data_IF_427641442494
#
_entry.id   IF_427641442494
#
_cell.length_a   1.000
_cell.length_b   1.000
_cell.length_c   1.000
_cell.angle_alpha   90.00
_cell.angle_beta   90.00
_cell.angle_gamma   90.00
#
_symmetry.space_group_name_H-M   'P 1'
#
loop_
_entity.id
_entity.type
_entity.pdbx_description
1 polymer ?
#
# COMPACT_ATOMS: atom_id res chain seq x y z
N UNK A 1 31.63 -4.09 -3.57
CA UNK A 1 30.79 -4.43 -2.75
C UNK A 1 30.87 -5.68 -2.57
N UNK A 2 30.96 -5.86 -1.13
CA UNK A 2 31.73 -7.17 -0.35
C UNK A 2 30.18 -7.90 -0.16
N UNK A 3 30.01 -8.85 -0.75
CA UNK A 3 29.40 -10.17 -0.58
C UNK A 3 28.92 -10.37 0.63
N UNK A 4 29.70 -10.89 1.62
CA UNK A 4 30.13 -10.95 3.15
C UNK A 4 29.11 -9.96 3.56
N UNK A 5 29.23 -8.77 3.50
CA UNK A 5 28.65 -7.46 4.12
C UNK A 5 27.20 -7.83 3.62
N UNK A 6 26.43 -8.05 2.41
CA UNK A 6 25.43 -7.62 1.83
C UNK A 6 24.20 -9.46 2.54
N UNK A 7 25.31 -10.41 2.39
CA UNK A 7 24.41 -11.30 3.13
C UNK A 7 24.48 -11.01 4.84
N UNK A 8 24.95 -10.49 5.43
CA UNK A 8 24.97 -9.85 6.91
C UNK A 8 23.50 -8.78 6.57
N UNK A 9 23.63 -8.26 6.04
CA UNK A 9 22.04 -7.15 5.66
C UNK A 9 21.03 -7.51 5.35
N UNK A 10 20.82 -8.80 4.79
CA UNK A 10 19.68 -10.00 4.60
C UNK A 10 19.09 -10.93 5.64
N UNK A 11 20.27 -11.38 6.84
CA UNK A 11 19.26 -12.32 7.76
C UNK A 11 18.64 -11.35 8.29
N UNK A 12 19.30 -10.17 8.90
CA UNK A 12 18.48 -8.89 9.88
C UNK A 12 17.43 -8.65 9.30
N UNK A 13 17.22 -8.43 8.48
CA UNK A 13 15.98 -8.02 7.43
C UNK A 13 15.16 -9.01 7.30
N UNK A 14 15.41 -10.20 7.31
CA UNK A 14 14.41 -11.63 6.93
C UNK A 14 13.85 -11.70 8.62
N UNK A 15 14.65 -11.51 9.44
CA UNK A 15 14.57 -11.42 10.60
C UNK A 15 13.47 -10.44 11.35
N UNK A 16 13.69 -9.09 10.94
CA UNK A 16 12.73 -8.14 10.72
C UNK A 16 11.01 -8.78 10.21
N UNK A 17 11.36 -8.96 8.79
CA UNK A 17 9.93 -9.49 8.67
C UNK A 17 9.45 -10.49 9.95
N UNK A 18 10.24 -11.83 9.88
CA UNK A 18 9.70 -12.53 11.07
C UNK A 18 9.42 -11.78 12.03
N UNK A 19 9.33 -11.39 12.56
CA UNK A 19 9.39 -10.26 14.15
C UNK A 19 8.14 -9.75 13.84
N UNK A 20 7.97 -8.81 12.55
CA UNK A 20 7.00 -7.76 12.33
C UNK A 20 5.62 -8.49 12.28
N UNK A 21 5.87 -10.04 11.76
CA UNK A 21 4.50 -10.79 11.28
C UNK A 21 4.78 -11.51 12.68
N UNK A 22 5.44 -11.97 13.60
CA UNK A 22 4.71 -12.64 14.80
C UNK A 22 4.43 -11.30 15.53
N UNK A 23 4.82 -9.90 15.66
CA UNK A 23 4.01 -8.94 16.25
C UNK A 23 2.86 -8.80 15.90
N UNK A 24 2.78 -8.31 14.87
CA UNK A 24 1.00 -8.19 13.91
C UNK A 24 0.32 -9.55 14.75
N UNK A 25 0.71 -10.41 14.17
CA UNK A 25 -0.29 -11.66 14.63
C UNK A 25 -0.94 -11.37 16.27
N UNK A 26 0.29 -11.39 16.75
CA UNK A 26 0.03 -11.30 18.83
C UNK A 26 -1.02 -10.02 18.76
N UNK A 27 -0.79 -9.15 18.35
CA UNK A 27 -1.33 -8.07 18.30
C UNK A 27 -2.97 -8.31 18.09
N UNK A 28 -3.65 -9.08 16.84
CA UNK A 28 -4.39 -9.32 16.59
C UNK A 28 -5.37 -10.55 17.52
N UNK A 29 -4.61 -11.02 17.37
CA UNK A 29 -4.95 -12.21 18.28
C UNK A 29 -5.66 -11.67 19.64
N UNK A 30 -4.47 -10.96 20.26
CA UNK A 30 -5.44 -10.34 21.52
C UNK A 30 -5.89 -9.03 21.62
N UNK A 31 -6.70 -8.35 20.71
CA UNK A 31 -7.24 -7.61 20.63
C UNK A 31 -8.04 -7.93 19.94
N UNK A 32 -8.52 -9.01 18.99
CA UNK A 32 -9.41 -9.24 18.35
C UNK A 32 -11.18 -9.31 19.56
N UNK A 33 -10.79 -10.14 20.74
CA UNK A 33 -12.29 -10.11 21.33
C UNK A 33 -12.60 -8.57 21.97
N UNK A 34 -11.61 -7.61 21.93
CA UNK A 34 -12.32 -6.31 21.94
C UNK A 34 -12.56 -5.95 20.83
N UNK A 35 -12.32 -5.65 19.46
CA UNK A 35 -12.71 -5.24 18.48
C UNK A 35 -13.92 -6.01 17.97
N UNK A 36 -14.20 -7.12 18.18
CA UNK A 36 -15.61 -7.72 18.12
C UNK A 36 -16.48 -6.97 19.06
N UNK A 37 -15.64 -6.18 20.13
CA UNK A 37 -17.16 -5.66 21.10
C UNK A 37 -17.42 -3.99 20.58
N UNK A 38 -16.25 -3.64 20.11
CA UNK A 38 -16.41 -2.38 19.83
C UNK A 38 -15.96 -1.66 18.15
N UNK A 39 -15.73 -2.20 17.58
CA UNK A 39 -15.66 -2.04 16.37
C UNK A 39 -16.12 -3.27 15.43
N UNK A 40 -17.21 -3.17 14.91
CA UNK A 40 -17.78 -4.19 14.12
C UNK A 40 -18.47 -3.22 13.05
N UNK A 41 -17.61 -3.90 11.61
CA UNK A 41 -18.38 -3.48 10.46
C UNK A 41 -19.34 -4.18 10.14
N UNK A 42 -20.24 -3.41 9.87
CA UNK A 42 -21.67 -3.41 9.76
C UNK A 42 -21.71 -3.63 8.17
N UNK A 43 -22.64 -4.53 7.58
CA UNK A 43 -22.82 -4.36 5.59
C UNK A 43 -23.49 -3.26 5.53
N UNK A 44 -22.92 -2.72 4.34
CA UNK A 44 -23.54 -1.32 3.58
C UNK A 44 -23.41 -1.78 1.82
N UNK A 45 -24.22 -0.81 1.51
CA UNK A 45 -24.48 -1.23 0.30
C UNK A 45 -22.95 -1.46 -0.55
N UNK A 46 -21.83 -0.89 -0.43
CA UNK A 46 -20.55 -1.36 -0.70
C UNK A 46 -20.58 -2.78 -0.23
N UNK A 47 -20.83 -3.37 0.38
CA UNK A 47 -19.69 -4.30 1.48
C UNK A 47 -19.84 -6.13 0.49
N UNK A 48 -18.51 -6.56 0.47
CA UNK A 48 -18.86 -7.97 0.02
C UNK A 48 -18.93 -8.76 0.57
N UNK A 49 -19.55 -8.76 2.11
CA UNK A 49 -20.13 -9.43 3.13
C UNK A 49 -21.12 -9.23 3.38
N UNK A 50 -21.83 -10.60 4.10
CA UNK A 50 -22.77 -10.10 4.57
C UNK A 50 -23.32 -10.39 6.03
N UNK A 51 -21.91 -10.92 6.81
CA UNK A 51 -21.70 -10.74 8.48
C UNK A 51 -21.32 -9.87 9.06
N UNK A 52 -21.85 -9.00 10.21
CA UNK A 52 -20.86 -8.16 10.70
C UNK A 52 -19.67 -8.81 11.01
N UNK A 53 -18.52 -8.48 10.99
CA UNK A 53 -17.23 -8.50 11.06
C UNK A 53 -16.34 -8.19 11.55
N UNK A 54 -15.60 -7.77 12.66
CA UNK A 54 -14.38 -6.86 13.57
C UNK A 54 -13.80 -6.21 12.66
N UNK A 55 -13.89 -4.69 12.76
CA UNK A 55 -12.60 -4.01 11.87
C UNK A 55 -11.37 -3.70 12.79
N UNK A 56 -10.49 -3.36 12.26
CA UNK A 56 -9.23 -2.51 12.99
C UNK A 56 -7.97 -3.04 13.40
N UNK A 57 -7.56 -4.43 12.42
CA UNK A 57 -6.72 -5.24 12.71
C UNK A 57 -5.86 -4.09 11.85
N UNK A 58 -6.09 -3.12 11.02
CA UNK A 58 -4.81 -1.94 11.11
C UNK A 58 -3.94 -1.51 12.30
N UNK A 59 -4.84 -1.68 13.81
CA UNK A 59 -3.66 -0.80 14.45
C UNK A 59 -2.50 -2.09 14.85
N UNK A 60 -3.02 -3.33 14.64
CA UNK A 60 -1.76 -4.39 14.70
C UNK A 60 -0.85 -4.29 13.75
N UNK A 61 -1.08 -4.09 12.12
CA UNK A 61 -0.40 -4.19 11.40
C UNK A 61 0.69 -2.41 11.21
N UNK A 62 0.19 -1.72 11.60
CA UNK A 62 0.96 -0.36 12.41
C UNK A 62 1.89 0.35 13.01
N UNK A 63 1.22 -0.29 14.32
CA UNK A 63 1.78 -0.79 15.31
C UNK A 63 3.25 -1.35 15.04
N UNK A 64 2.82 -2.67 14.69
CA UNK A 64 4.02 -3.88 14.45
C UNK A 64 5.32 -3.41 13.52
N UNK A 65 4.46 -2.77 12.49
CA UNK A 65 5.23 -1.75 11.59
C UNK A 65 6.26 -1.32 12.27
N UNK A 66 5.60 0.14 13.21
CA UNK A 66 6.45 0.90 13.96
C UNK A 66 7.52 0.44 15.13
N UNK A 67 7.20 -0.52 15.53
CA UNK A 67 7.66 -0.99 16.35
C UNK A 67 8.97 -2.04 16.07
N UNK A 68 8.92 -2.34 15.14
CA UNK A 68 10.04 -3.42 14.49
C UNK A 68 10.69 -2.41 14.43
N UNK A 69 10.07 -1.54 12.91
CA UNK A 69 11.15 -0.34 12.26
C UNK A 69 12.04 0.36 13.64
N UNK A 70 11.58 0.75 14.63
CA UNK A 70 12.24 1.72 15.23
C UNK A 70 13.24 0.89 16.44
N UNK A 71 13.15 -0.42 16.32
CA UNK A 71 13.84 -0.52 17.00
C UNK A 71 14.98 -1.34 16.33
N UNK A 72 14.94 -1.68 15.35
CA UNK A 72 15.79 -2.26 13.70
C UNK A 72 16.76 -0.31 13.64
N UNK A 73 16.08 0.37 13.23
CA UNK A 73 16.78 1.82 13.53
C UNK A 73 17.63 1.97 14.47
N UNK A 74 16.86 2.14 15.65
CA UNK A 74 18.01 2.04 16.75
C UNK A 74 19.17 0.95 16.37
N UNK A 75 19.14 -0.03 16.57
CA UNK A 75 19.62 -1.04 16.54
C UNK A 75 21.40 -0.60 15.48
N UNK A 76 20.28 -0.87 14.11
CA UNK A 76 21.38 -0.45 12.99
C UNK A 76 22.00 1.18 13.16
N UNK A 77 21.55 1.73 13.64
CA UNK A 77 22.12 3.35 14.07
C UNK A 77 21.31 4.10 12.45
N UNK A 78 20.21 4.00 12.29
CA UNK A 78 19.62 4.55 11.25
C UNK A 78 18.41 5.58 11.56
N UNK A 79 17.98 6.65 11.22
CA UNK A 79 17.25 7.70 11.68
C UNK A 79 16.14 7.23 10.37
N UNK A 80 14.82 7.14 11.01
CA UNK A 80 13.79 7.08 10.41
C UNK A 80 13.28 8.85 10.62
N UNK A 81 12.84 9.15 9.75
CA UNK A 81 12.33 10.97 9.49
C UNK A 81 10.97 10.46 10.67
N UNK A 82 10.94 11.65 11.90
CA UNK A 82 10.20 12.25 12.64
C UNK A 82 8.88 12.03 12.35
N UNK A 83 9.11 13.31 10.87
CA UNK A 83 7.65 13.58 10.17
C UNK A 83 6.62 12.48 9.80
N UNK A 84 7.58 11.35 9.56
CA UNK A 84 6.79 10.40 9.11
C UNK A 84 6.15 9.31 9.73
N UNK A 85 6.91 9.21 11.30
CA UNK A 85 6.37 8.51 12.07
C UNK A 85 4.93 9.48 12.32
N UNK A 86 5.34 10.72 12.76
CA UNK A 86 4.31 11.63 13.50
C UNK A 86 3.06 11.60 11.80
N UNK A 87 3.19 11.77 11.14
CA UNK A 87 2.06 11.83 9.89
C UNK A 87 1.18 10.22 9.71
N UNK A 88 2.58 9.02 9.92
CA UNK A 88 1.97 7.80 10.23
C UNK A 88 1.00 7.20 11.29
N UNK A 89 0.82 7.44 12.52
CA UNK A 89 0.41 7.77 13.53
C UNK A 89 -0.69 8.64 13.68
N UNK A 90 -0.60 9.89 13.26
CA UNK A 90 -1.63 10.86 12.71
C UNK A 90 -2.91 10.33 11.73
N UNK A 91 -2.48 9.79 10.45
CA UNK A 91 -3.38 8.97 9.77
C UNK A 91 -4.08 8.07 10.30
N UNK A 92 -3.29 7.24 10.92
CA UNK A 92 -4.04 5.72 11.56
C UNK A 92 -4.62 5.88 12.63
N UNK A 93 -4.88 7.42 13.74
CA UNK A 93 -6.03 7.80 14.66
C UNK A 93 -7.13 8.12 13.82
N UNK A 94 -6.31 9.12 12.85
CA UNK A 94 -7.78 9.53 11.73
C UNK A 94 -9.16 8.27 10.76
N UNK A 95 -8.13 7.45 10.85
CA UNK A 95 -8.44 6.02 10.03
C UNK A 95 -9.34 5.44 11.34
N UNK A 96 -8.98 5.41 12.35
CA UNK A 96 -9.54 4.58 13.61
C UNK A 96 -10.72 5.38 13.74
N UNK A 97 -10.63 6.59 13.71
CA UNK A 97 -11.83 7.53 14.09
C UNK A 97 -12.86 7.24 13.13
N UNK A 98 -12.29 7.57 11.68
CA UNK A 98 -13.86 7.14 10.79
C UNK A 98 -13.78 5.70 10.69
N UNK A 99 -13.38 4.62 11.44
CA UNK A 99 -14.05 2.90 11.76
C UNK A 99 -14.91 2.89 12.84
N UNK A 100 -14.61 4.04 13.70
CA UNK A 100 -16.17 4.04 14.69
C UNK A 100 -17.23 5.11 15.00
N UNK A 101 -16.78 6.10 14.54
CA UNK A 101 -17.96 7.22 13.89
C UNK A 101 -18.38 7.56 12.72
N UNK A 102 -17.08 7.90 11.76
CA UNK A 102 -17.50 7.93 10.28
C UNK A 102 -17.23 9.76 10.14
N UNK A 103 -16.15 10.14 9.95
CA UNK A 103 -15.79 11.22 9.75
C UNK A 103 -16.07 11.91 8.23
N UNK A 104 -16.76 13.45 8.71
CA UNK A 104 -16.89 14.04 7.32
C UNK A 104 -15.68 14.19 6.84
N UNK A 105 -16.33 14.00 5.52
CA UNK A 105 -15.18 13.72 4.19
C UNK A 105 -13.71 15.07 4.01
N UNK A 106 -14.19 16.04 4.73
CA UNK A 106 -13.65 17.43 4.30
C UNK A 106 -12.41 16.89 5.21
N UNK A 107 -13.01 16.50 6.64
CA UNK A 107 -12.03 16.46 7.97
C UNK A 107 -10.70 15.52 7.25
N UNK A 108 -11.63 14.33 7.24
CA UNK A 108 -10.49 13.30 6.30
C UNK A 108 -9.67 13.85 5.63
N UNK A 109 -9.72 14.07 4.91
CA UNK A 109 -9.19 14.75 3.18
C UNK A 109 -8.15 15.63 3.84
N UNK A 110 -8.59 16.84 4.55
CA UNK A 110 -7.61 17.83 5.51
C UNK A 110 -6.29 17.73 6.25
N UNK A 111 -6.83 16.42 7.21
CA UNK A 111 -5.93 15.66 7.84
C UNK A 111 -5.20 14.90 7.32
N UNK A 112 -5.57 13.86 5.92
CA UNK A 112 -4.72 13.36 4.99
C UNK A 112 -3.63 14.41 4.62
N UNK A 113 -4.26 15.42 3.89
CA UNK A 113 -3.37 16.49 3.49
C UNK A 113 -2.51 16.77 4.25
N UNK A 114 -2.47 16.96 5.68
CA UNK A 114 -1.20 17.37 6.69
C UNK A 114 -0.97 16.24 6.76
N UNK A 115 -0.58 14.81 6.85
CA UNK A 115 -0.08 14.01 7.16
C UNK A 115 1.28 13.51 5.71
N UNK A 116 0.54 13.42 4.63
CA UNK A 116 0.91 13.61 3.29
C UNK A 116 2.05 15.19 2.79
N UNK A 117 1.69 16.15 3.56
CA UNK A 117 2.02 17.15 3.45
C UNK A 117 3.28 17.57 4.32
N UNK A 118 3.65 16.89 5.46
CA UNK A 118 4.20 16.65 6.72
C UNK A 118 5.46 15.68 6.17
N UNK A 119 4.94 14.95 4.97
CA UNK A 119 6.28 14.14 4.83
C UNK A 119 7.14 14.90 3.31
N UNK A 120 6.16 15.02 2.57
CA UNK A 120 6.35 15.71 1.19
C UNK A 120 7.41 17.30 1.37
N UNK A 121 6.78 17.94 2.69
CA UNK A 121 7.62 19.13 2.58
C UNK A 121 8.70 19.28 3.18
N UNK A 122 8.59 18.42 4.25
CA UNK A 122 10.13 18.44 5.29
C UNK A 122 11.71 17.48 4.29
N UNK A 123 10.95 16.69 3.03
CA UNK A 123 12.08 16.41 2.30
C UNK A 123 13.15 17.57 2.33
N UNK A 124 14.18 16.80 2.13
CA UNK A 124 15.31 18.15 1.53
C UNK A 124 15.36 18.35 0.13
N UNK A 125 15.49 19.60 -0.13
CA UNK A 125 15.73 20.16 -1.36
C UNK A 125 16.09 19.31 -2.57
N UNK A 126 17.17 18.55 -2.67
CA UNK A 126 17.77 17.89 -3.33
C UNK A 126 17.11 16.56 -3.87
N UNK A 127 15.77 16.09 -2.93
CA UNK A 127 14.58 15.26 -3.05
C UNK A 127 13.91 15.39 -4.38
N UNK A 128 14.18 15.06 -5.52
CA UNK A 128 13.64 16.03 -7.19
C UNK A 128 13.13 14.89 -7.90
N UNK A 129 12.33 13.95 -8.58
CA UNK A 129 11.70 13.29 -9.40
C UNK A 129 12.25 14.27 -10.79
N UNK A 130 11.72 15.13 -10.92
CA UNK A 130 11.74 16.16 -12.29
C UNK A 130 12.71 17.75 -11.75
N UNK A 131 13.70 17.76 -11.87
CA UNK A 131 14.57 18.53 -11.13
C UNK A 131 14.40 20.07 -12.31
N UNK A 132 13.77 19.68 -13.24
CA UNK A 132 13.32 21.07 -14.50
C UNK A 132 11.88 21.61 -13.87
N UNK A 133 11.56 20.97 -13.08
CA UNK A 133 10.26 21.94 -12.14
C UNK A 133 10.53 22.99 -11.63
N UNK A 134 9.84 23.90 -10.89
CA UNK A 134 10.43 24.69 -9.58
C UNK A 134 9.60 23.99 -8.71
N UNK A 135 10.50 23.73 -7.66
CA UNK A 135 10.48 23.30 -6.56
C UNK A 135 9.01 23.20 -5.77
N UNK A 136 8.27 24.04 -5.68
CA UNK A 136 6.82 24.80 -5.13
C UNK A 136 6.17 23.62 -6.18
N UNK A 137 6.39 23.60 -7.60
CA UNK A 137 4.88 23.07 -8.27
C UNK A 137 5.35 21.42 -8.03
N UNK A 138 6.13 20.68 -7.79
CA UNK A 138 6.74 19.44 -7.86
C UNK A 138 5.87 19.15 -6.78
N UNK A 139 6.53 19.83 -5.46
CA UNK A 139 5.98 19.63 -3.98
C UNK A 139 4.09 19.44 -4.19
N UNK A 140 3.82 20.61 -4.84
CA UNK A 140 2.70 20.47 -4.52
C UNK A 140 1.94 19.13 -5.59
N UNK A 141 2.17 19.04 -6.92
CA UNK A 141 2.09 17.86 -7.48
C UNK A 141 2.40 16.47 -6.83
N UNK A 142 3.19 15.85 -6.19
CA UNK A 142 3.55 15.45 -4.86
C UNK A 142 2.26 15.30 -3.91
N UNK A 143 2.06 16.19 -2.98
CA UNK A 143 0.95 16.47 -2.03
C UNK A 143 -0.22 15.72 -2.84
N UNK A 144 -0.99 16.32 -3.80
CA UNK A 144 -1.91 15.40 -4.35
C UNK A 144 -1.85 14.20 -4.62
N UNK A 145 -0.17 13.85 -5.82
CA UNK A 145 -0.05 12.48 -5.61
C UNK A 145 0.01 11.63 -4.61
N UNK A 146 0.26 12.52 -3.65
CA UNK A 146 0.42 11.53 -1.70
C UNK A 146 -1.62 11.47 -1.64
N UNK A 147 -2.24 12.44 -1.57
CA UNK A 147 -3.40 11.94 -1.01
C UNK A 147 -4.40 11.16 -1.67
N UNK A 148 -3.75 11.16 -3.08
CA UNK A 148 -4.26 10.19 -3.84
C UNK A 148 -4.38 8.69 -3.75
N UNK A 149 -2.93 8.81 -3.27
CA UNK A 149 -2.24 7.53 -3.08
C UNK A 149 -2.91 7.02 -1.79
N UNK A 150 -3.41 8.12 -0.95
CA UNK A 150 -3.79 7.28 0.48
C UNK A 150 -4.91 6.47 0.21
N UNK A 151 -5.83 7.69 -0.49
CA UNK A 151 -7.21 7.36 -1.16
C UNK A 151 -7.17 5.87 -1.59
N UNK A 152 -6.47 5.64 -2.80
CA UNK A 152 -6.25 4.78 -3.82
C UNK A 152 -6.53 3.49 -2.81
N UNK A 153 -5.33 3.20 -2.02
CA UNK A 153 -4.90 2.27 -1.13
C UNK A 153 -6.78 2.03 0.04
N UNK A 154 -7.10 2.72 0.54
CA UNK A 154 -8.10 2.73 0.72
C UNK A 154 -9.45 2.33 0.36
N UNK A 155 -9.56 2.51 -1.42
CA UNK A 155 -10.46 1.88 -1.91
C UNK A 155 -10.62 0.69 -2.60
N UNK A 156 -9.37 0.35 -2.61
CA UNK A 156 -8.96 -1.09 -3.09
C UNK A 156 -8.99 -2.26 -2.16
N UNK A 157 -8.45 -1.59 -0.42
CA UNK A 157 -8.61 -2.30 0.49
C UNK A 157 -10.88 -3.08 0.91
N UNK A 158 -11.55 -3.53 -0.57
CA UNK A 158 -12.50 -3.72 -0.10
C UNK A 158 -12.99 -5.10 -1.13
N UNK A 159 -11.88 -5.95 -0.57
CA UNK A 159 -11.87 -7.22 -0.82
C UNK A 159 -10.81 -8.11 0.04
N UNK A 160 -10.88 -9.67 0.74
CA UNK A 160 -10.42 -10.06 1.61
C UNK A 160 -8.85 -10.61 0.98
N UNK A 161 -7.55 -10.38 1.58
CA UNK A 161 -6.29 -10.24 1.12
C UNK A 161 -6.45 -9.40 -0.03
N UNK A 162 -7.17 -8.48 -0.08
CA UNK A 162 -6.62 -7.48 -1.74
C UNK A 162 -5.61 -6.94 -0.96
N UNK A 163 -5.15 -6.05 -0.09
CA UNK A 163 -4.50 -5.26 0.55
C UNK A 163 -2.85 -6.03 0.85
N UNK A 164 -3.23 -7.68 1.63
CA UNK A 164 -1.95 -7.93 1.06
C UNK A 164 -1.57 -8.29 -0.19
N UNK A 165 -2.08 -8.96 -1.10
CA UNK A 165 -1.77 -8.92 -2.35
C UNK A 165 -0.68 -8.19 -3.20
N UNK A 166 -1.65 -6.92 -2.51
CA UNK A 166 -0.65 -5.71 -3.20
C UNK A 166 0.63 -5.59 -2.30
N UNK A 167 0.32 -5.34 -1.17
CA UNK A 167 1.54 -4.92 -0.32
C UNK A 167 2.60 -5.66 -0.34
N UNK A 168 2.29 -6.65 -0.49
CA UNK A 168 3.67 -7.94 0.27
C UNK A 168 4.50 -7.64 -0.76
N UNK A 169 4.23 -7.98 -2.43
CA UNK A 169 4.93 -8.20 -3.80
C UNK A 169 6.01 -6.99 -3.79
N UNK A 170 4.91 -5.59 -3.63
CA UNK A 170 5.36 -4.33 -3.67
C UNK A 170 6.67 -4.49 -2.18
N UNK A 171 6.38 -4.25 -0.99
CA UNK A 171 7.42 -4.43 -0.53
C UNK A 171 8.82 -5.21 -0.39
N UNK A 172 8.46 -6.72 -0.39
CA UNK A 172 9.62 -7.56 -0.88
C UNK A 172 10.35 -6.77 -2.18
N UNK A 173 9.53 -6.52 -2.95
CA UNK A 173 10.69 -5.84 -4.37
C UNK A 173 11.58 -4.60 -3.46
N UNK A 174 11.14 -3.81 -2.97
CA UNK A 174 11.44 -2.57 -2.01
C UNK A 174 12.92 -3.10 -1.41
N UNK A 175 12.64 -4.08 -0.68
CA UNK A 175 13.79 -4.80 -0.16
C UNK A 175 14.98 -5.27 -1.00
N UNK A 176 14.32 -6.36 -1.83
CA UNK A 176 15.46 -6.18 -2.72
C UNK A 176 16.51 -5.20 -2.98
N UNK A 177 15.28 -4.35 -3.82
CA UNK A 177 16.18 -2.72 -4.40
C UNK A 177 16.91 -2.39 -3.17
N UNK A 178 16.26 -2.44 -2.08
CA UNK A 178 17.45 -1.83 -0.64
C UNK A 178 18.82 -3.04 -0.63
N UNK A 179 18.73 -4.12 -0.78
CA UNK A 179 19.70 -4.90 -0.46
C UNK A 179 20.77 -4.57 -1.63
N UNK A 180 19.94 -4.17 -3.01
CA UNK A 180 20.68 -4.13 -4.39
C UNK A 180 21.03 -2.71 -4.34
N UNK A 181 21.01 -1.90 -3.26
CA UNK A 181 21.55 -0.28 -2.53
C UNK A 181 20.98 0.82 -3.71
N UNK A 182 19.47 0.36 -4.36
CA UNK A 182 19.02 1.23 -5.31
C UNK A 182 17.48 1.78 -4.61
N UNK A 183 17.54 1.67 -3.08
CA UNK A 183 16.35 2.23 -2.20
C UNK A 183 17.55 2.50 -0.81
N UNK A 184 16.79 3.61 -0.23
CA UNK A 184 17.44 4.40 0.90
C UNK A 184 16.74 3.02 1.67
N UNK A 185 18.12 3.03 2.92
CA UNK A 185 18.30 2.15 4.18
C UNK A 185 16.85 2.55 5.21
N UNK A 186 16.33 3.50 5.13
CA UNK A 186 15.11 3.76 6.11
C UNK A 186 13.79 3.10 5.28
N UNK A 187 13.86 3.51 3.96
CA UNK A 187 12.80 3.07 2.84
C UNK A 187 12.72 1.43 3.04
N UNK A 188 14.33 1.00 2.52
CA UNK A 188 13.95 -0.71 2.68
C UNK A 188 13.50 -0.97 4.25
N UNK A 189 14.08 -1.12 5.39
CA UNK A 189 13.30 -0.76 6.39
C UNK A 189 12.23 -1.18 6.98
N UNK A 190 11.38 0.52 6.53
CA UNK A 190 10.04 0.41 6.54
C UNK A 190 9.44 -0.79 5.55
N UNK A 191 9.60 -0.92 4.58
CA UNK A 191 8.75 -2.02 3.48
C UNK A 191 9.19 -3.18 4.00
N UNK A 192 10.56 -3.43 5.14
CA UNK A 192 10.77 -4.77 5.67
C UNK A 192 9.87 -5.13 6.62
N UNK A 193 9.49 -4.66 7.57
CA UNK A 193 8.72 -4.65 8.70
C UNK A 193 7.31 -4.50 8.32
N UNK A 194 6.73 -3.63 7.24
CA UNK A 194 5.73 -3.97 6.51
C UNK A 194 4.85 -4.89 5.90
N UNK A 195 5.70 -5.25 5.57
CA UNK A 195 5.93 -6.46 4.70
C UNK A 195 5.37 -8.30 5.66
N UNK A 196 6.20 -7.83 6.75
CA UNK A 196 5.92 -8.88 7.68
C UNK A 196 4.91 -8.23 8.27
N UNK A 197 4.59 -7.32 9.40
CA UNK A 197 3.18 -7.25 9.53
C UNK A 197 2.10 -7.71 8.68
N UNK A 198 1.98 -7.22 7.72
CA UNK A 198 1.13 -7.51 6.47
C UNK A 198 0.95 -9.03 6.66
N UNK A 199 1.87 -9.85 6.47
CA UNK A 199 2.20 -11.74 6.48
C UNK A 199 1.43 -11.43 7.64
N UNK A 200 1.79 -11.34 8.89
CA UNK A 200 1.20 -11.23 10.14
C UNK A 200 -0.34 -11.18 10.68
N UNK A 201 -1.17 -10.32 9.81
CA UNK A 201 -2.35 -10.18 9.68
C UNK A 201 -2.86 -11.06 8.40
N UNK A 202 -2.26 -11.39 7.15
CA UNK A 202 -2.71 -12.03 6.24
C UNK A 202 -4.15 -13.27 6.55
N UNK A 203 -3.57 -14.48 7.85
CA UNK A 203 -4.06 -15.50 8.19
C UNK A 203 -5.33 -15.23 8.96
N UNK A 204 -5.48 -14.08 9.48
CA UNK A 204 -6.69 -13.49 10.17
C UNK A 204 -7.57 -12.74 8.60
N UNK A 205 -7.25 -12.44 7.75
CA UNK A 205 -7.83 -11.76 7.02
C UNK A 205 -7.67 -12.67 5.54
N UNK A 206 -7.75 -13.94 5.32
CA UNK A 206 -8.42 -15.06 4.65
C UNK A 206 -9.60 -14.70 4.00
N UNK A 207 -9.86 -15.05 2.93
CA UNK A 207 -11.32 -14.93 2.60
C UNK A 207 -12.43 -16.01 3.30
N UNK A 208 -13.66 -15.32 3.52
CA UNK A 208 -14.38 -15.29 5.05
C UNK A 208 -13.14 -14.79 6.00
N UNK A 209 -13.06 -13.72 6.08
CA UNK A 209 -12.25 -12.92 7.17
C UNK A 209 -12.79 -13.16 8.30
N UNK A 210 -12.31 -13.00 9.33
CA UNK A 210 -11.77 -12.87 10.77
C UNK A 210 -12.32 -11.54 11.49
N UNK A 211 -11.58 -10.76 10.90
CA UNK A 211 -11.01 -9.02 10.78
C UNK A 211 -10.41 -8.65 9.64
N UNK A 212 -11.53 -7.20 9.21
CA UNK A 212 -10.99 -6.98 8.70
C UNK A 212 -9.66 -5.27 8.82
N UNK A 213 -8.84 -5.41 7.85
CA UNK A 213 -7.96 -4.25 8.17
C UNK A 213 -8.38 -2.77 8.64
N UNK A 214 -9.18 -2.02 8.27
CA UNK A 214 -9.73 -0.75 8.39
C UNK A 214 -9.46 0.24 7.95
N UNK A 215 -9.95 1.38 8.08
CA UNK A 215 -9.14 2.59 7.67
C UNK A 215 -8.17 3.04 8.67
N UNK A 216 -8.28 2.43 9.72
CA UNK A 216 -6.82 2.28 10.41
C UNK A 216 -5.77 2.11 10.11
N UNK A 217 -5.59 0.73 9.49
CA UNK A 217 -5.09 0.06 8.44
C UNK A 217 -4.36 0.73 7.14
N UNK A 218 -5.84 0.65 6.20
CA UNK A 218 -5.06 1.04 5.22
C UNK A 218 -4.92 2.43 4.64
N UNK A 219 -5.65 3.64 4.95
CA UNK A 219 -4.71 5.31 5.00
C UNK A 219 -3.02 5.04 5.56
N UNK A 220 -2.61 4.24 6.87
CA UNK A 220 -1.35 4.92 6.95
C UNK A 220 -0.65 3.46 6.32
N UNK A 221 -0.95 2.62 5.69
CA UNK A 221 -0.09 1.67 4.62
C UNK A 221 -0.09 2.48 3.65
N UNK A 222 -1.34 3.10 3.35
CA UNK A 222 -0.93 4.05 1.64
C UNK A 222 0.06 5.19 1.79
N UNK A 223 -0.17 5.60 2.76
CA UNK A 223 0.93 6.49 3.59
C UNK A 223 2.51 6.18 3.13
N UNK A 224 2.62 5.06 4.24
CA UNK A 224 4.04 4.25 4.62
C UNK A 224 4.66 3.66 3.36
N UNK A 225 3.48 2.83 2.45
CA UNK A 225 4.15 2.33 0.96
C UNK A 225 4.19 3.84 0.15
N UNK A 226 3.42 4.35 -0.23
CA UNK A 226 3.41 5.86 -1.14
C UNK A 226 4.86 6.51 -0.82
N UNK A 227 5.58 6.99 0.99
CA UNK A 227 6.69 7.47 0.86
C UNK A 227 7.98 6.50 0.49
N UNK A 228 7.63 5.18 0.88
CA UNK A 228 8.88 4.28 0.27
C UNK A 228 8.72 4.19 -1.26
N UNK A 229 7.91 4.53 -1.99
CA UNK A 229 7.98 4.95 -3.79
C UNK A 229 8.28 6.29 -3.74
N UNK A 230 8.09 7.45 -3.13
CA UNK A 230 9.03 8.91 -3.56
C UNK A 230 10.03 8.39 -2.45
N UNK A 231 10.67 7.59 -2.10
CA UNK A 231 11.90 7.64 -1.80
C UNK A 231 12.64 6.66 -3.29
N UNK A 232 11.92 5.85 -3.50
CA UNK A 232 12.48 5.07 -4.87
C UNK A 232 12.55 6.04 -6.01
N UNK A 233 11.50 6.81 -6.28
CA UNK A 233 11.90 7.65 -7.30
C UNK A 233 12.70 9.12 -7.27
N UNK A 234 12.75 9.56 -5.75
CA UNK A 234 13.53 10.39 -5.56
C UNK A 234 15.49 10.11 -5.53
N UNK A 235 15.24 8.41 -5.54
CA UNK A 235 16.22 7.79 -5.53
C UNK A 235 17.04 7.30 -7.36
N UNK A 236 16.04 8.13 -8.34
CA UNK A 236 16.34 8.18 -9.88
C UNK A 236 14.98 7.11 -10.64
N UNK A 237 14.15 6.11 -9.50
CA UNK A 237 13.94 5.24 -10.33
C UNK A 237 12.26 4.93 -10.25
N UNK A 238 11.96 6.00 -11.03
CA UNK A 238 10.40 6.97 -11.10
C UNK A 238 9.64 5.17 -11.56
N UNK A 239 10.24 4.79 -12.90
CA UNK A 239 9.31 4.16 -13.40
C UNK A 239 9.04 2.57 -12.93
N UNK A 240 9.77 2.12 -11.49
CA UNK A 240 10.06 0.80 -10.73
C UNK A 240 8.96 1.76 -9.61
N UNK A 241 8.92 2.86 -9.01
CA UNK A 241 8.23 3.58 -8.35
C UNK A 241 6.37 3.74 -8.81
N UNK A 242 6.79 3.42 -10.23
CA UNK A 242 5.31 3.41 -10.96
C UNK A 242 4.67 2.05 -10.90
N UNK A 243 5.53 1.13 -11.68
CA UNK A 243 5.24 0.04 -11.68
C UNK A 243 4.43 -0.91 -10.63
N UNK A 244 5.76 -0.70 -9.41
CA UNK A 244 5.64 -1.61 -8.59
C UNK A 244 3.70 -1.54 -7.94
N UNK A 245 3.12 -0.50 -7.81
CA UNK A 245 1.41 -0.24 -7.33
C UNK A 245 0.75 0.13 -8.42
N UNK A 246 1.13 -0.48 -10.34
CA UNK A 246 0.45 -0.30 -10.93
C UNK A 246 -0.98 -0.59 -11.04
N UNK A 247 -1.40 -1.98 -10.39
CA UNK A 247 -2.56 -2.17 -10.74
C UNK A 247 -3.44 -1.44 -9.95
N UNK A 248 -3.33 -1.42 -8.27
CA UNK A 248 -4.18 -0.18 -7.38
C UNK A 248 -4.62 1.18 -8.18
N UNK A 249 -2.99 1.77 -8.81
CA UNK A 249 -2.90 3.18 -9.76
C UNK A 249 -4.35 3.17 -10.75
N UNK A 250 -3.98 2.20 -11.89
CA UNK A 250 -5.01 1.54 -12.47
C UNK A 250 -6.35 1.46 -11.93
N UNK A 251 -6.89 0.20 -11.40
CA UNK A 251 -8.23 0.06 -11.05
C UNK A 251 -8.43 1.40 -10.49
N UNK A 252 -8.36 2.08 -9.25
CA UNK A 252 -9.01 3.14 -8.71
C UNK A 252 -9.07 4.50 -9.72
N UNK A 253 -7.92 4.86 -10.24
CA UNK A 253 -7.92 5.74 -11.16
C UNK A 253 -8.64 6.00 -12.17
N UNK A 254 -9.07 4.82 -13.52
CA UNK A 254 -9.63 4.64 -13.98
C UNK A 254 -11.30 4.26 -13.98
N UNK A 255 -11.53 3.68 -12.74
CA UNK A 255 -13.00 3.61 -11.82
C UNK A 255 -13.25 5.05 -11.98
N UNK A 256 -12.44 6.02 -10.86
CA UNK A 256 -13.02 7.44 -10.45
C UNK A 256 -13.17 8.06 -11.82
N UNK A 257 -12.41 8.11 -12.93
CA UNK A 257 -12.34 8.65 -14.27
C UNK A 257 -13.71 8.27 -14.77
N UNK A 258 -14.05 7.02 -14.86
CA UNK A 258 -15.37 6.77 -15.46
C UNK A 258 -16.37 7.02 -14.85
N UNK A 259 -16.70 7.55 -13.34
CA UNK A 259 -17.65 8.25 -12.80
C UNK A 259 -17.69 9.63 -13.58
N UNK A 260 -16.99 10.10 -13.19
CA UNK A 260 -16.58 11.60 -13.01
C UNK A 260 -17.02 12.00 -14.97
N UNK A 261 -16.80 11.50 -15.74
CA UNK A 261 -17.01 11.18 -17.20
C UNK A 261 -18.63 11.15 -17.17
N UNK A 262 -19.25 9.88 -16.35
CA UNK A 262 -20.45 9.23 -16.65
C UNK A 262 -21.68 10.73 -15.70
N UNK A 263 -20.87 12.04 -14.90
CA UNK A 263 -21.22 12.74 -14.05
C UNK A 263 -22.10 11.73 -13.09
N UNK A 264 -21.66 10.92 -12.48
CA UNK A 264 -22.16 9.92 -11.42
C UNK A 264 -21.45 10.49 -9.83
N UNK A 265 -21.99 10.41 -8.97
CA UNK A 265 -20.99 11.12 -7.59
C UNK A 265 -19.94 10.40 -7.41
N UNK A 266 -18.66 10.67 -7.50
CA UNK A 266 -17.51 10.18 -6.98
C UNK A 266 -16.93 9.99 -5.78
N UNK A 267 -17.66 10.72 -5.22
CA UNK A 267 -17.69 11.01 -4.01
C UNK A 267 -18.11 9.86 -2.59
N UNK A 268 -19.25 9.57 -3.34
CA UNK A 268 -20.21 8.85 -3.05
C UNK A 268 -19.66 7.40 -2.70
N UNK A 269 -19.96 6.41 -1.71
CA UNK A 269 -19.76 4.53 -1.54
C UNK A 269 -20.27 4.63 -3.02
N UNK A 270 -19.12 3.44 -3.52
CA UNK A 270 -19.78 2.36 -4.95
C UNK A 270 -18.89 1.09 -4.75
N UNK A 271 -19.45 0.49 -5.61
CA UNK A 271 -19.18 -0.81 -5.95
C UNK A 271 -18.41 -1.11 -7.71
N UNK A 272 -17.77 -0.02 -7.69
CA UNK A 272 -17.40 -0.10 -9.56
C UNK A 272 -15.88 -0.15 -9.77
N UNK A 273 -15.08 -0.92 -8.83
CA UNK A 273 -13.93 -0.90 -8.95
C UNK A 273 -13.92 -2.07 -9.80
N UNK A 274 -12.82 -2.63 -9.93
CA UNK A 274 -12.68 -3.72 -10.87
C UNK A 274 -12.63 -5.54 -10.50
N UNK A 275 -12.03 -5.07 -9.20
CA UNK A 275 -11.81 -6.06 -8.40
C UNK A 275 -13.40 -6.63 -8.07
N UNK A 276 -14.13 -5.87 -7.63
CA UNK A 276 -16.04 -5.87 -7.50
C UNK A 276 -16.54 -6.30 -8.76
N UNK A 277 -16.39 -5.55 -9.50
CA UNK A 277 -16.68 -6.45 -10.70
C UNK A 277 -16.57 -7.90 -11.44
N UNK A 278 -15.35 -8.10 -10.75
CA UNK A 278 -15.13 -9.26 -10.99
C UNK A 278 -16.08 -10.39 -10.36
N UNK A 279 -15.95 -9.84 -9.12
CA UNK A 279 -16.98 -10.66 -7.96
C UNK A 279 -18.61 -11.08 -7.95
N UNK A 280 -18.70 -9.83 -9.09
CA UNK A 280 -20.79 -9.23 -9.61
C UNK A 280 -20.52 -10.24 -10.94
N UNK A 281 -19.33 -10.20 -11.40
CA UNK A 281 -19.38 -11.04 -12.79
C UNK A 281 -19.10 -12.51 -11.99
N UNK A 282 -19.10 -13.25 -10.91
CA UNK A 282 -19.43 -14.97 -10.27
C UNK A 282 -17.79 -15.18 -9.92
N UNK A 283 -16.67 -14.23 -10.25
CA UNK A 283 -15.23 -14.62 -9.98
C UNK A 283 -15.52 -14.58 -8.38
N UNK A 284 -15.26 -16.15 -8.06
CA UNK A 284 -14.54 -16.32 -6.14
C UNK A 284 -13.59 -15.72 -6.04
N UNK A 285 -13.60 -14.55 -4.64
CA UNK A 285 -12.71 -13.84 -3.99
C UNK A 285 -10.83 -14.45 -4.20
N UNK A 286 -11.23 -15.59 -4.21
CA UNK A 286 -9.60 -16.18 -4.19
C UNK A 286 -9.03 -16.08 -5.88
N UNK A 287 -9.79 -16.20 -6.79
CA UNK A 287 -8.97 -16.56 -7.84
C UNK A 287 -8.78 -14.46 -8.22
N UNK A 288 -10.02 -13.89 -7.93
CA UNK A 288 -9.30 -12.54 -7.85
C UNK A 288 -7.99 -12.07 -7.37
N UNK A 289 -7.70 -11.79 -6.44
CA UNK A 289 -6.56 -12.00 -5.32
C UNK A 289 -5.60 -12.87 -5.74
N UNK A 290 -5.65 -14.22 -6.06
CA UNK A 290 -4.46 -14.83 -6.78
C UNK A 290 -4.03 -13.98 -8.12
N UNK A 291 -5.20 -13.84 -8.92
CA UNK A 291 -4.84 -12.85 -9.97
C UNK A 291 -3.62 -11.81 -10.36
N UNK A 292 -4.32 -10.86 -9.33
CA UNK A 292 -3.82 -9.34 -8.82
C UNK A 292 -2.30 -10.27 -8.50
N UNK A 293 -2.25 -10.87 -7.25
CA UNK A 293 -0.96 -11.32 -6.59
C UNK A 293 -0.14 -11.91 -7.95
N UNK A 294 -0.18 -12.70 -9.04
CA UNK A 294 0.23 -12.94 -10.06
C UNK A 294 0.61 -11.71 -10.61
N UNK A 295 0.01 -11.04 -10.95
CA UNK A 295 0.16 -9.53 -11.72
C UNK A 295 1.24 -8.74 -10.71
N UNK A 296 1.18 -8.51 -9.90
CA UNK A 296 2.05 -7.63 -9.06
C UNK A 296 3.02 -8.45 -8.97
N UNK A 297 3.39 -9.67 -8.77
CA UNK A 297 4.67 -10.12 -8.92
C UNK A 297 5.27 -9.72 -10.17
N UNK A 298 4.55 -10.17 -11.34
CA UNK A 298 5.48 -9.86 -12.92
C UNK A 298 5.40 -8.46 -12.73
N UNK A 299 4.66 -7.13 -12.37
CA UNK A 299 5.22 -5.69 -11.94
C UNK A 299 6.17 -5.53 -11.40
N UNK A 300 6.82 -6.52 -9.94
CA UNK A 300 7.54 -6.48 -9.37
C UNK A 300 9.24 -6.80 -10.34
N UNK A 301 8.65 -7.60 -11.00
CA UNK A 301 10.20 -7.96 -11.31
C UNK A 301 10.10 -7.13 -12.90
N UNK A 302 9.16 -6.38 -13.18
CA UNK A 302 9.27 -5.27 -14.44
C UNK A 302 9.89 -3.92 -13.76
N UNK A 303 9.17 -3.85 -12.71
CA UNK A 303 10.28 -2.95 -11.70
C UNK A 303 11.58 -2.91 -11.68
N UNK A 304 11.85 -4.19 -10.87
CA UNK A 304 13.47 -4.64 -10.79
C UNK A 304 14.01 -4.38 -11.86
N UNK A 305 13.40 -4.71 -12.97
CA UNK A 305 14.23 -4.91 -14.46
C UNK A 305 14.66 -3.56 -15.07
N UNK A 306 13.70 -2.62 -14.79
CA UNK A 306 13.89 -1.07 -15.43
C UNK A 306 15.11 -0.52 -14.53
N UNK A 307 15.52 -0.86 -13.23
CA UNK A 307 16.43 -0.42 -12.31
C UNK A 307 17.59 -1.13 -12.86
N UNK A 308 17.56 -2.12 -12.99
CA UNK A 308 18.94 -2.91 -13.16
C UNK A 308 19.33 -3.29 -14.68
N UNK A 309 18.78 -2.65 -15.71
CA UNK A 309 18.98 -2.38 -16.94
C UNK A 309 19.77 -0.87 -17.00
N UNK A 310 19.20 -0.27 -16.11
CA UNK A 310 19.33 1.06 -16.66
C UNK A 310 19.22 1.71 -18.23
N UNK A 311 18.39 1.59 -18.41
CA UNK A 311 18.14 1.25 -20.18
C UNK A 311 16.59 2.10 -20.17
N UNK A 312 16.87 3.02 -21.11
CA UNK A 312 15.63 3.78 -21.28
C UNK A 312 14.66 3.32 -22.74
N UNK A 313 15.43 2.56 -23.31
CA UNK A 313 14.43 1.23 -24.05
C UNK A 313 14.03 0.24 -23.34
N UNK A 314 14.93 -0.33 -21.98
CA UNK A 314 13.88 -1.32 -21.37
C UNK A 314 12.88 -0.82 -20.14
N UNK A 315 13.31 0.38 -20.13
CA UNK A 315 12.43 1.03 -19.20
C UNK A 315 11.11 1.22 -19.61
N UNK A 316 10.80 1.84 -21.21
CA UNK A 316 9.82 2.06 -21.90
C UNK A 316 9.14 0.33 -22.48
N UNK A 317 10.00 -0.45 -22.28
CA UNK A 317 9.46 -1.29 -22.51
C UNK A 317 8.66 -2.32 -21.50
N UNK A 318 9.49 -1.91 -20.50
CA UNK A 318 8.59 -2.77 -18.94
C UNK A 318 7.51 -1.78 -18.98
N UNK A 319 7.30 -0.57 -19.01
CA UNK A 319 6.65 0.36 -18.59
C UNK A 319 4.84 -0.11 -19.44
N UNK A 320 5.59 -0.15 -20.97
CA UNK A 320 4.00 -0.99 -21.67
C UNK A 320 4.00 -2.18 -21.76
N UNK A 321 4.60 -3.47 -20.83
CA UNK A 321 4.67 -4.96 -20.81
C UNK A 321 3.91 -4.68 -18.85
N UNK A 322 3.91 -3.70 -18.42
CA UNK A 322 3.53 -3.74 -17.19
C UNK A 322 1.54 -3.10 -17.67
N UNK A 323 1.92 -2.21 -18.04
CA UNK A 323 -0.02 -1.71 -18.65
C UNK A 323 -0.41 -1.94 -19.82
N UNK A 324 -0.23 -3.80 -20.39
CA UNK A 324 -0.77 -4.57 -20.91
C UNK A 324 -1.15 -5.46 -20.46
N UNK A 325 -0.32 -5.80 -18.85
CA UNK A 325 -0.58 -6.57 -18.14
C UNK A 325 -1.31 -6.23 -17.14
N UNK A 326 -1.80 -4.90 -16.77
CA UNK A 326 -3.24 -4.35 -16.09
C UNK A 326 -3.95 -4.93 -16.96
N UNK A 327 -3.77 -4.19 -18.32
CA UNK A 327 -4.93 -4.05 -18.77
C UNK A 327 -5.80 -5.10 -19.18
N UNK A 328 -4.83 -6.10 -19.32
CA UNK A 328 -5.77 -7.35 -19.56
C UNK A 328 -6.54 -8.31 -17.88
N UNK A 329 -5.78 -7.92 -16.92
CA UNK A 329 -6.17 -8.29 -15.72
C UNK A 329 -7.55 -7.42 -15.70
N UNK A 330 -7.38 -6.17 -15.73
CA UNK A 330 -8.59 -5.21 -15.83
C UNK A 330 -10.03 -5.58 -16.67
N UNK A 331 -9.34 -5.81 -18.10
CA UNK A 331 -10.42 -6.39 -18.88
C UNK A 331 -11.29 -7.44 -18.66
N UNK A 332 -10.22 -8.76 -18.36
CA UNK A 332 -10.79 -9.65 -17.55
C UNK A 332 -11.63 -9.55 -16.96
N UNK A 333 -11.31 -8.60 -15.72
CA UNK A 333 -12.39 -8.71 -14.62
C UNK A 333 -13.99 -7.60 -15.04
N UNK A 334 -13.52 -7.28 -16.37
CA UNK A 334 -14.89 -6.16 -16.55
C UNK A 334 -15.56 -7.33 -17.56
N UNK A 335 -15.81 -8.61 -17.27
CA UNK A 335 -16.55 -9.82 -18.44
C UNK A 335 -16.94 -10.42 -17.34
N UNK A 336 -18.51 -11.16 -17.48
CA UNK A 336 -18.71 -12.66 -17.15
C UNK A 336 -17.69 -13.53 -16.94
N UNK A 337 -17.35 -14.49 -15.63
CA UNK A 337 -16.47 -15.58 -15.75
C UNK A 337 -17.00 -17.05 -16.76
N UNK A 338 -16.53 -16.93 -18.10
CA UNK A 338 -16.96 -18.22 -18.42
C UNK A 338 -17.27 -18.94 -17.86
N UNK A 339 -17.96 -20.09 -18.20
CA UNK A 339 -18.89 -21.39 -16.99
C UNK A 339 -17.80 -22.65 -17.50
#
# INVERSE_FOLDING_TARGET
MNPAADALAAVPSLLAVAIAALVSAIIIWTSRPLLQRYALARPNARSSHRVPTPQGAGIAVIAATLLVASAWAAWANVAIPPSLIAATVLIALVGFADDIVSLPVLVRLLLQAAAVGAVVFTAPETARIVPALPLALERGLLLLAGIWFVNLVNFMDGLDLMTVVEVVPITAALLLLGWLGDLSWPAALLATTLCGATLGFAPFNRPVAKVFLGDVGSLPIGLLLGWCLLELAWHGQPAAALLLPAYYLADATITLFRRIVRREQFWSAHRSHFYQRATDHGFKVRRVVGEVFALNLVLALLAILTVRAGSITVTIACLLAGAIAVGLVLRRFSHPQAS
#
